data_IF_377923713319
#
_entry.id   IF_377923713319
#
_cell.length_a   1.000
_cell.length_b   1.000
_cell.length_c   1.000
_cell.angle_alpha   90.00
_cell.angle_beta   90.00
_cell.angle_gamma   90.00
#
_symmetry.space_group_name_H-M   'P 1'
#
loop_
_entity.id
_entity.type
_entity.pdbx_description
1 polymer ?
#
# COMPACT_ATOMS: atom_id res chain seq x y z
N UNK A 1 29.07 -10.97 -18.16
CA UNK A 1 27.75 -11.41 -18.91
C UNK A 1 26.95 -12.04 -17.47
N UNK A 2 27.66 -12.58 -16.38
CA UNK A 2 27.44 -12.66 -14.71
C UNK A 2 26.23 -11.97 -14.44
N UNK A 3 26.98 -10.69 -14.16
CA UNK A 3 26.21 -9.09 -13.86
C UNK A 3 25.13 -8.78 -14.35
N UNK A 4 24.90 -9.15 -15.90
CA UNK A 4 23.34 -8.74 -16.63
C UNK A 4 22.30 -10.03 -16.24
N UNK A 5 22.96 -11.32 -15.84
CA UNK A 5 21.90 -12.11 -15.41
C UNK A 5 21.32 -12.14 -14.41
N UNK A 6 22.45 -11.25 -13.17
CA UNK A 6 21.64 -11.35 -12.15
C UNK A 6 20.89 -9.94 -11.76
N UNK A 7 21.12 -9.02 -12.68
CA UNK A 7 20.20 -7.54 -12.45
C UNK A 7 19.17 -8.28 -13.24
N UNK A 8 19.11 -8.77 -14.31
CA UNK A 8 17.77 -9.53 -14.96
C UNK A 8 16.93 -9.95 -14.17
N UNK A 9 17.51 -10.63 -13.05
CA UNK A 9 16.71 -11.99 -12.02
C UNK A 9 16.01 -11.17 -11.24
N UNK A 10 16.89 -9.84 -10.78
CA UNK A 10 16.67 -9.26 -9.60
C UNK A 10 15.61 -7.71 -10.22
N UNK A 11 15.21 -7.46 -11.21
CA UNK A 11 13.81 -6.53 -12.25
C UNK A 11 13.05 -7.60 -12.62
N UNK A 12 12.78 -8.91 -12.61
CA UNK A 12 12.13 -9.97 -12.81
C UNK A 12 11.58 -10.31 -10.82
N UNK A 13 12.11 -10.26 -10.37
CA UNK A 13 11.58 -10.78 -8.91
C UNK A 13 10.76 -9.47 -8.37
N UNK A 14 11.59 -7.81 -9.03
CA UNK A 14 10.72 -6.88 -8.46
C UNK A 14 9.25 -6.94 -8.88
N UNK A 15 8.94 -7.60 -10.11
CA UNK A 15 7.95 -7.33 -10.88
C UNK A 15 6.95 -8.84 -10.75
N UNK A 16 7.30 -10.15 -10.40
CA UNK A 16 6.80 -10.49 -10.26
C UNK A 16 7.17 -11.37 -8.82
N UNK A 17 5.93 -12.13 -8.21
CA UNK A 17 6.51 -13.48 -7.00
C UNK A 17 7.46 -14.09 -7.14
N UNK A 18 8.00 -14.62 -6.42
CA UNK A 18 9.07 -15.19 -6.77
C UNK A 18 8.64 -16.79 -7.54
N UNK A 19 7.60 -17.64 -6.84
CA UNK A 19 7.34 -18.50 -7.55
C UNK A 19 6.97 -18.62 -8.83
N UNK A 20 6.38 -17.49 -9.14
CA UNK A 20 5.42 -17.04 -11.09
C UNK A 20 7.34 -17.02 -11.55
N UNK A 21 7.71 -15.72 -10.49
CA UNK A 21 8.90 -15.54 -11.53
C UNK A 21 9.90 -17.02 -11.99
N UNK A 22 10.15 -18.24 -11.07
CA UNK A 22 10.86 -19.41 -11.50
C UNK A 22 10.11 -20.06 -12.74
N UNK A 23 8.45 -20.08 -12.04
CA UNK A 23 7.91 -20.87 -13.40
C UNK A 23 8.07 -19.90 -14.86
N UNK A 24 8.17 -18.85 -14.97
CA UNK A 24 8.82 -18.35 -16.53
C UNK A 24 10.09 -18.57 -16.81
N UNK A 25 11.30 -18.59 -15.57
CA UNK A 25 12.50 -18.75 -15.80
C UNK A 25 12.58 -19.90 -16.06
N UNK A 26 11.75 -21.44 -15.82
CA UNK A 26 12.10 -21.98 -15.89
C UNK A 26 11.47 -23.13 -17.61
N UNK A 27 10.48 -22.13 -17.51
CA UNK A 27 9.42 -22.77 -19.10
C UNK A 27 9.99 -22.58 -20.45
N UNK A 28 10.24 -22.91 -21.06
CA UNK A 28 10.38 -22.94 -22.61
C UNK A 28 10.19 -21.05 -23.21
N UNK A 29 11.11 -20.79 -23.59
CA UNK A 29 10.34 -18.72 -24.08
C UNK A 29 9.04 -19.26 -25.10
N UNK A 30 9.11 -20.14 -26.02
CA UNK A 30 8.03 -20.46 -26.88
C UNK A 30 6.72 -20.65 -26.68
N UNK A 31 6.93 -20.84 -25.14
CA UNK A 31 5.70 -21.04 -24.26
C UNK A 31 5.19 -19.94 -22.85
N UNK A 32 4.99 -19.40 -23.71
CA UNK A 32 4.06 -17.87 -23.46
C UNK A 32 2.81 -17.79 -22.68
N UNK A 33 2.54 -19.38 -22.44
CA UNK A 33 0.85 -19.88 -22.06
C UNK A 33 0.83 -19.04 -20.85
N UNK A 34 -0.66 -18.20 -20.79
CA UNK A 34 -1.62 -17.80 -19.64
C UNK A 34 -1.24 -18.75 -18.28
N UNK A 35 -0.24 -18.16 -17.53
CA UNK A 35 0.32 -18.16 -16.41
C UNK A 35 -1.02 -17.85 -15.55
N UNK A 36 -1.77 -18.90 -15.00
CA UNK A 36 -2.90 -19.05 -13.63
C UNK A 36 -2.92 -19.96 -12.59
N UNK A 37 -2.93 -19.54 -11.41
CA UNK A 37 -3.07 -21.00 -10.31
C UNK A 37 -4.37 -20.37 -9.23
N UNK A 38 -5.43 -21.45 -8.98
CA UNK A 38 -6.40 -20.91 -8.10
C UNK A 38 -6.23 -21.25 -6.75
N UNK A 39 -6.17 -20.52 -6.05
CA UNK A 39 -6.53 -20.92 -4.60
C UNK A 39 -7.72 -20.75 -3.99
N UNK A 40 -8.05 -21.68 -2.97
CA UNK A 40 -9.21 -21.96 -2.10
C UNK A 40 -9.24 -21.22 -1.06
N UNK A 41 -7.88 -20.60 -0.05
CA UNK A 41 -8.07 -20.12 0.80
C UNK A 41 -7.07 -18.99 0.87
N UNK A 42 -7.25 -17.57 0.44
CA UNK A 42 -6.59 -16.53 0.58
C UNK A 42 -6.75 -15.41 1.27
N UNK A 43 -6.47 -14.97 2.29
CA UNK A 43 -6.28 -13.55 3.19
C UNK A 43 -5.80 -12.18 2.08
N UNK A 44 -6.79 -11.48 1.84
CA UNK A 44 -7.12 -10.13 1.33
C UNK A 44 -7.02 -9.38 2.25
N UNK A 45 -5.99 -8.09 2.16
CA UNK A 45 -6.25 -6.71 2.53
C UNK A 45 -6.24 -5.66 1.63
N UNK A 46 -7.03 -4.36 1.94
CA UNK A 46 -6.42 -3.30 1.54
C UNK A 46 -6.71 -2.30 2.10
N UNK A 47 -5.66 -1.92 2.51
CA UNK A 47 -5.40 -0.57 3.66
C UNK A 47 -5.44 0.82 2.18
N UNK A 48 -5.78 1.92 2.84
CA UNK A 48 -6.04 3.01 2.11
C UNK A 48 -5.99 4.45 3.30
N UNK A 49 -5.23 5.43 2.67
CA UNK A 49 -5.91 6.50 3.48
C UNK A 49 -6.22 7.46 3.30
N UNK A 50 -7.59 7.24 3.79
CA UNK A 50 -8.65 8.14 3.03
C UNK A 50 -8.46 9.56 2.95
N UNK A 51 -7.98 10.38 3.74
CA UNK A 51 -8.03 11.57 3.91
C UNK A 51 -6.53 12.27 3.15
N UNK A 52 -5.93 10.67 2.30
CA UNK A 52 -4.55 11.67 1.24
C UNK A 52 -4.94 12.17 0.10
N UNK A 53 -6.69 12.10 0.00
CA UNK A 53 -6.48 12.99 -1.71
C UNK A 53 -7.07 14.21 -1.12
N UNK A 54 -7.85 14.83 -0.05
CA UNK A 54 -7.72 16.07 0.61
C UNK A 54 -7.35 16.90 0.69
N UNK A 55 -5.57 16.29 1.18
CA UNK A 55 -4.11 16.35 1.49
C UNK A 55 -3.70 17.12 -0.18
N UNK A 56 -4.47 16.15 -1.39
CA UNK A 56 -3.50 16.77 -2.60
C UNK A 56 -4.31 17.52 -3.12
N UNK A 57 -3.28 18.89 -2.92
CA UNK A 57 -3.27 19.79 -3.49
C UNK A 57 -2.59 20.52 -4.52
N UNK A 58 -2.69 20.47 -6.14
CA UNK A 58 -1.63 21.14 -6.97
C UNK A 58 -2.19 23.03 -7.15
N UNK A 59 -0.74 23.07 -6.46
CA UNK A 59 -1.03 24.61 -6.12
C UNK A 59 1.39 24.93 -6.39
N UNK A 60 1.30 25.94 -7.48
CA UNK A 60 2.38 26.90 -7.94
C UNK A 60 3.43 26.60 -6.15
N UNK A 61 2.94 27.07 -5.18
CA UNK A 61 3.48 26.98 -3.99
C UNK A 61 3.82 25.19 -3.58
N UNK A 62 3.78 24.45 -4.12
CA UNK A 62 3.73 22.58 -3.53
C UNK A 62 4.68 22.09 -4.87
N UNK A 63 5.05 22.45 -5.54
CA UNK A 63 5.91 22.11 -7.09
C UNK A 63 4.86 21.58 -7.44
N UNK A 64 3.79 21.37 -8.30
CA UNK A 64 2.65 20.91 -8.93
C UNK A 64 2.16 19.64 -8.16
N UNK A 65 2.04 19.10 -6.51
CA UNK A 65 1.87 18.15 -5.66
C UNK A 65 2.60 17.15 -5.77
N UNK A 66 3.92 17.82 -6.60
CA UNK A 66 5.05 16.51 -5.94
C UNK A 66 5.48 16.16 -4.86
N UNK A 67 5.26 17.41 -3.99
CA UNK A 67 5.46 17.04 -2.19
C UNK A 67 4.77 16.36 -2.09
N UNK A 68 3.33 16.12 -2.15
CA UNK A 68 2.74 14.99 -1.86
C UNK A 68 2.65 13.65 -2.15
N UNK A 69 2.97 13.24 -3.59
CA UNK A 69 3.53 12.04 -4.29
C UNK A 69 4.71 11.68 -3.85
N UNK A 70 5.79 12.62 -2.99
CA UNK A 70 7.22 11.52 -2.43
C UNK A 70 6.61 11.75 -1.08
N UNK A 71 5.72 12.12 -0.43
CA UNK A 71 5.09 12.03 0.81
C UNK A 71 4.15 10.22 1.01
N UNK A 72 3.12 10.33 -0.15
CA UNK A 72 3.09 9.21 -0.48
C UNK A 72 4.14 7.85 -0.69
N UNK A 73 5.19 8.22 -1.86
CA UNK A 73 6.05 7.01 -1.47
C UNK A 73 6.82 6.53 -0.72
N UNK A 74 7.29 7.60 0.42
CA UNK A 74 7.94 7.62 1.49
C UNK A 74 6.79 6.54 2.75
N UNK A 75 5.41 6.62 2.77
CA UNK A 75 4.32 5.58 3.48
C UNK A 75 4.44 4.52 2.94
N UNK A 76 4.52 4.12 1.48
CA UNK A 76 4.15 2.84 0.77
C UNK A 76 5.67 2.36 0.96
N UNK A 77 6.80 3.24 1.06
CA UNK A 77 8.55 2.14 0.99
C UNK A 77 8.42 1.73 2.28
N UNK A 78 7.88 2.41 4.00
CA UNK A 78 7.71 2.44 5.20
C UNK A 78 6.99 0.94 5.53
N UNK A 79 5.85 1.04 4.75
CA UNK A 79 4.91 -0.10 4.74
C UNK A 79 5.65 -1.55 3.78
N UNK A 80 6.19 -0.91 2.69
CA UNK A 80 7.20 -2.15 2.24
C UNK A 80 8.33 -2.88 3.38
N UNK A 81 9.24 -2.17 4.10
CA UNK A 81 9.97 -2.31 5.28
C UNK A 81 9.49 -3.20 6.25
N UNK A 82 8.40 -2.55 6.64
CA UNK A 82 7.44 -3.86 7.20
C UNK A 82 7.28 -4.92 6.73
N UNK A 83 6.96 -4.68 5.84
CA UNK A 83 6.80 -6.56 4.60
C UNK A 83 7.83 -6.93 4.81
N UNK A 84 9.42 -6.82 4.74
CA UNK A 84 10.28 -7.40 4.96
C UNK A 84 10.84 -8.31 5.71
N UNK A 85 9.90 -8.17 7.13
CA UNK A 85 10.50 -8.46 8.63
C UNK A 85 9.87 -10.18 8.41
N UNK A 86 10.92 -11.16 9.18
CA UNK A 86 11.02 -12.55 8.80
C UNK A 86 9.08 -12.77 9.09
N UNK A 87 8.67 -12.17 10.17
CA UNK A 87 7.74 -12.73 10.42
C UNK A 87 6.42 -12.64 9.19
N UNK A 88 6.30 -11.60 8.44
CA UNK A 88 5.78 -11.40 7.26
C UNK A 88 6.06 -11.54 6.09
N UNK A 89 7.44 -12.38 5.88
CA UNK A 89 7.73 -13.28 4.58
C UNK A 89 6.65 -14.17 3.68
N UNK A 90 5.46 -13.85 5.02
CA UNK A 90 4.51 -15.20 3.74
C UNK A 90 3.42 -14.27 3.23
N UNK A 91 3.18 -12.79 3.27
CA UNK A 91 2.69 -12.00 2.78
C UNK A 91 3.21 -11.68 1.64
N UNK A 92 2.20 -11.34 0.48
CA UNK A 92 2.02 -10.70 -1.39
C UNK A 92 1.67 -9.52 -1.06
N UNK A 93 2.70 -8.10 -1.79
CA UNK A 93 2.30 -7.22 -2.13
C UNK A 93 1.90 -7.32 -3.74
N UNK A 94 0.32 -6.98 -3.34
CA UNK A 94 -0.02 -7.37 -4.92
C UNK A 94 0.16 -5.86 -6.11
N UNK A 95 -0.38 -5.15 -5.61
CA UNK A 95 0.04 -3.56 -6.53
C UNK A 95 -0.33 -2.50 -5.01
N UNK A 96 -0.37 -1.38 -5.57
CA UNK A 96 -0.46 0.09 -4.56
C UNK A 96 -1.43 0.89 -5.75
N UNK A 97 -2.59 1.35 -5.27
CA UNK A 97 -3.72 1.79 -6.07
C UNK A 97 -4.28 2.88 -5.61
N UNK A 98 -3.92 4.30 -5.85
CA UNK A 98 -3.63 5.30 -5.02
C UNK A 98 -3.19 5.33 -4.13
N UNK A 99 -3.51 5.81 -3.04
CA UNK A 99 -3.12 5.92 -1.55
C UNK A 99 -3.76 4.41 -0.99
N UNK A 100 -3.73 3.18 -1.65
CA UNK A 100 -4.58 2.44 -1.41
C UNK A 100 -3.68 0.98 -1.44
N UNK A 101 -2.98 0.55 -0.57
CA UNK A 101 -1.92 -0.37 -0.55
C UNK A 101 -2.69 -1.85 -0.09
N UNK A 102 -2.88 -2.94 -1.53
CA UNK A 102 -3.34 -4.18 -2.07
C UNK A 102 -2.04 -5.45 -1.33
N UNK A 103 -2.44 -6.45 -0.35
CA UNK A 103 -1.91 -7.32 -0.26
C UNK A 103 -2.20 -8.69 0.44
N UNK A 104 -1.75 -9.59 0.14
CA UNK A 104 -2.56 -11.00 0.41
C UNK A 104 -1.75 -11.90 0.60
N UNK A 105 -1.99 -12.75 1.41
CA UNK A 105 -1.63 -14.16 2.38
C UNK A 105 -2.26 -15.57 1.90
N UNK A 106 -1.37 -16.16 1.75
CA UNK A 106 -1.68 -17.95 1.41
C UNK A 106 -1.46 -18.06 0.13
N UNK A 107 -0.58 -17.23 -0.76
CA UNK A 107 -0.71 -17.29 -2.35
C UNK A 107 0.89 -17.81 -2.48
N UNK A 108 1.59 -17.97 -1.55
CA UNK A 108 2.76 -18.69 -1.65
C UNK A 108 2.57 -20.48 -1.91
N UNK A 109 3.47 -20.75 -3.25
CA UNK A 109 2.75 -22.47 -3.01
C UNK A 109 3.89 -22.88 -1.83
N UNK A 110 3.35 -24.07 -1.12
CA UNK A 110 4.70 -24.49 -0.43
C UNK A 110 5.36 -25.75 -0.79
N UNK A 111 6.23 -25.31 -1.34
CA UNK A 111 7.47 -25.42 -2.21
C UNK A 111 8.02 -25.72 -1.24
N UNK A 112 8.42 -26.57 -0.14
CA UNK A 112 10.31 -26.88 0.59
C UNK A 112 9.66 -26.51 1.97
N UNK A 113 9.36 -27.99 2.61
CA UNK A 113 10.13 -28.33 4.10
C UNK A 113 9.20 -28.15 5.22
N UNK A 114 8.16 -26.99 4.82
CA UNK A 114 7.57 -26.36 6.19
C UNK A 114 5.93 -26.98 6.30
N UNK A 115 5.40 -27.38 7.31
CA UNK A 115 4.35 -27.96 7.63
C UNK A 115 3.12 -26.86 6.84
N UNK A 116 2.26 -27.41 6.05
CA UNK A 116 1.41 -26.47 5.60
C UNK A 116 0.51 -25.73 7.08
N UNK A 117 0.95 -24.43 6.87
CA UNK A 117 0.62 -23.32 7.76
C UNK A 117 -0.83 -23.40 7.20
N UNK A 118 -1.44 -23.64 8.83
CA UNK A 118 -3.36 -23.31 8.66
C UNK A 118 -4.02 -21.52 8.07
N UNK A 119 -5.17 -21.50 7.44
CA UNK A 119 -5.46 -20.51 6.43
C UNK A 119 -5.29 -19.18 8.23
N UNK A 120 -5.69 -19.69 9.68
CA UNK A 120 -6.36 -19.30 10.64
C UNK A 120 -4.46 -18.74 11.10
N UNK A 121 -3.24 -19.21 10.62
CA UNK A 121 -2.02 -18.98 11.01
C UNK A 121 -1.48 -17.79 9.73
N UNK A 122 -1.87 -18.07 8.52
CA UNK A 122 -1.81 -16.54 7.66
C UNK A 122 -2.50 -15.60 7.85
N UNK A 123 -3.63 -15.69 8.07
CA UNK A 123 -4.92 -14.52 8.73
C UNK A 123 -4.24 -13.85 9.67
N UNK A 124 -3.64 -14.79 11.10
CA UNK A 124 -2.89 -13.57 12.37
C UNK A 124 -1.77 -12.76 11.91
N UNK A 125 -0.73 -13.67 10.51
CA UNK A 125 0.53 -12.84 10.13
C UNK A 125 -0.11 -11.18 9.38
N UNK A 126 -1.36 -11.72 8.61
CA UNK A 126 -2.00 -10.62 8.06
C UNK A 126 -2.62 -9.53 9.40
N UNK A 127 -3.22 -9.87 9.90
CA UNK A 127 -4.19 -9.19 11.28
C UNK A 127 -2.81 -8.56 11.74
N UNK A 128 -1.95 -9.05 12.03
CA UNK A 128 -0.75 -8.46 12.77
C UNK A 128 -0.33 -7.42 11.74
N UNK A 129 0.48 -7.35 10.98
CA UNK A 129 0.63 -6.57 9.68
C UNK A 129 -0.36 -5.36 9.15
N UNK A 130 -1.16 -5.65 9.89
CA UNK A 130 -2.21 -4.88 9.74
C UNK A 130 -2.38 -3.85 11.00
N UNK A 131 -2.51 -4.30 11.64
CA UNK A 131 -2.32 -3.55 12.88
C UNK A 131 -0.68 -3.05 13.23
N UNK A 132 0.35 -3.76 12.77
CA UNK A 132 1.60 -2.87 12.70
C UNK A 132 1.51 -1.51 11.70
N UNK A 133 1.03 -1.69 10.49
CA UNK A 133 1.03 -0.68 9.67
C UNK A 133 0.28 0.39 10.41
N UNK A 134 -0.41 0.60 11.19
CA UNK A 134 -0.95 1.63 12.28
C UNK A 134 0.04 2.48 12.97
N UNK A 135 0.92 1.93 13.50
CA UNK A 135 1.81 2.00 14.23
C UNK A 135 3.38 3.03 13.50
N UNK A 136 3.35 2.52 11.88
CA UNK A 136 4.54 2.67 11.38
C UNK A 136 3.44 4.02 10.50
N UNK A 137 2.16 4.60 10.72
CA UNK A 137 1.89 5.46 9.60
C UNK A 137 1.58 6.76 11.03
N UNK A 138 1.42 6.56 12.05
CA UNK A 138 1.73 6.81 13.64
C UNK A 138 3.04 7.59 13.62
N UNK A 139 3.83 6.75 13.34
CA UNK A 139 5.16 7.03 13.33
C UNK A 139 5.85 8.39 11.72
N UNK A 140 5.30 8.17 10.66
CA UNK A 140 4.99 9.15 9.60
C UNK A 140 4.56 10.55 9.89
N UNK A 141 3.84 10.33 10.51
CA UNK A 141 2.62 11.02 10.80
C UNK A 141 3.72 12.39 11.75
N UNK A 142 4.08 11.89 12.88
CA UNK A 142 5.20 12.57 14.07
C UNK A 142 5.87 13.40 13.49
N UNK A 143 6.76 12.15 12.35
CA UNK A 143 8.33 13.23 11.58
C UNK A 143 7.62 14.03 10.35
N UNK A 144 6.47 14.01 9.81
CA UNK A 144 6.23 15.59 8.15
C UNK A 144 5.18 15.96 9.28
N UNK A 145 4.84 16.28 10.27
CA UNK A 145 3.89 16.85 11.00
C UNK A 145 2.55 16.76 9.81
N UNK A 146 1.80 15.56 9.43
CA UNK A 146 0.67 15.33 9.11
C UNK A 146 -0.02 14.49 10.33
N UNK A 147 -1.57 14.42 9.60
CA UNK A 147 -2.52 13.55 10.57
C UNK A 147 -3.05 13.02 9.62
N UNK A 148 -2.80 12.01 8.81
CA UNK A 148 -3.11 10.87 7.91
C UNK A 148 -3.61 9.53 8.51
N UNK A 149 -4.90 9.20 8.19
CA UNK A 149 -5.36 8.30 8.81
C UNK A 149 -5.87 7.08 8.10
N UNK A 150 -4.92 5.42 8.53
CA UNK A 150 -5.37 4.41 8.14
C UNK A 150 -6.71 3.61 7.89
N UNK A 151 -7.36 3.55 7.07
CA UNK A 151 -8.73 2.51 6.93
C UNK A 151 -8.28 1.13 6.59
N UNK A 152 -8.56 -0.09 6.84
CA UNK A 152 -8.34 -1.08 6.09
C UNK A 152 -9.40 -1.96 6.35
N UNK A 153 -9.83 -2.92 5.52
CA UNK A 153 -10.51 -4.26 5.14
C UNK A 153 -9.59 -5.55 4.86
N UNK A 154 -10.49 -6.08 5.30
CA UNK A 154 -9.73 -7.91 5.70
C UNK A 154 -10.60 -8.63 4.90
N UNK A 155 -10.56 -9.40 4.23
CA UNK A 155 -11.70 -10.71 3.48
C UNK A 155 -10.81 -11.65 3.15
N UNK A 156 -11.12 -13.63 3.50
CA UNK A 156 -10.29 -14.33 3.29
C UNK A 156 -11.56 -15.31 2.39
N UNK A 157 -11.01 -16.12 1.20
CA UNK A 157 -12.00 -16.87 0.61
C UNK A 157 -11.29 -17.29 -0.58
N UNK A 158 -11.69 -18.01 -1.67
CA UNK A 158 -10.81 -18.48 -2.84
C UNK A 158 -10.68 -17.45 -3.76
N UNK A 159 -9.81 -17.43 -4.18
CA UNK A 159 -9.20 -16.60 -5.22
C UNK A 159 -8.21 -17.14 -6.66
N UNK A 160 -8.21 -16.82 -7.99
CA UNK A 160 -7.36 -16.81 -9.26
C UNK A 160 -6.54 -15.86 -9.10
N UNK A 161 -4.90 -16.17 -8.70
CA UNK A 161 -4.06 -15.51 -9.29
C UNK A 161 -3.73 -15.33 -11.04
N UNK A 162 -2.85 -15.09 -11.49
CA UNK A 162 -2.55 -15.01 -12.54
C UNK A 162 -1.26 -13.84 -13.24
N UNK A 163 -0.95 -13.89 -14.38
CA UNK A 163 -0.30 -12.81 -15.15
C UNK A 163 -1.23 -12.46 -16.64
N UNK A 164 -1.20 -11.25 -16.59
CA UNK A 164 -1.93 -10.81 -17.66
C UNK A 164 -0.67 -9.48 -18.42
N UNK A 165 -0.50 -9.48 -19.76
CA UNK A 165 0.00 -8.69 -20.41
C UNK A 165 0.78 -9.26 -21.20
N UNK A 166 1.28 -9.43 -22.65
CA UNK A 166 2.13 -9.58 -23.29
C UNK A 166 3.47 -9.05 -23.70
N UNK A 167 3.30 -7.63 -23.39
CA UNK A 167 4.65 -6.85 -23.47
C UNK A 167 4.76 -6.04 -21.97
N UNK A 168 3.37 -6.25 -20.98
CA UNK A 168 4.25 -5.49 -19.30
C UNK A 168 3.15 -6.90 -18.54
N UNK A 169 3.85 -7.60 -18.05
CA UNK A 169 3.09 -8.52 -17.43
C UNK A 169 3.04 -8.27 -16.00
N UNK A 170 1.76 -8.19 -15.71
CA UNK A 170 0.62 -7.83 -14.28
C UNK A 170 0.51 -9.14 -13.87
N UNK A 171 1.44 -9.36 -12.52
CA UNK A 171 0.90 -10.20 -11.48
C UNK A 171 -0.71 -9.45 -10.93
N UNK A 172 -1.70 -10.49 -10.50
CA UNK A 172 -2.82 -10.34 -10.08
C UNK A 172 -3.77 -11.31 -9.42
N UNK A 173 -4.93 -10.88 -8.62
CA UNK A 173 -5.41 -11.83 -8.20
C UNK A 173 -6.89 -11.56 -8.65
N UNK A 174 -7.85 -12.09 -8.70
CA UNK A 174 -9.02 -12.35 -9.26
C UNK A 174 -10.09 -13.23 -8.20
N UNK A 175 -11.33 -12.51 -8.19
CA UNK A 175 -12.46 -12.83 -7.05
C UNK A 175 -13.36 -12.59 -6.49
N UNK A 176 -14.38 -12.86 -6.07
CA UNK A 176 -15.04 -12.33 -5.05
C UNK A 176 -14.62 -12.06 -3.59
N UNK A 177 -13.56 -12.92 -3.36
CA UNK A 177 -12.94 -12.85 -2.07
C UNK A 177 -12.38 -11.18 -2.11
N UNK A 178 -11.51 -10.93 -3.41
CA UNK A 178 -10.80 -9.55 -3.40
C UNK A 178 -12.09 -7.95 -3.48
N UNK A 179 -12.97 -8.93 -4.54
CA UNK A 179 -14.14 -7.59 -4.26
C UNK A 179 -14.57 -6.96 -2.72
N UNK A 180 -15.26 -8.78 -2.12
CA UNK A 180 -15.51 -7.88 -0.69
C UNK A 180 -14.28 -7.37 0.16
N UNK A 181 -13.10 -7.95 0.53
CA UNK A 181 -12.20 -7.17 0.76
C UNK A 181 -12.17 -5.64 0.81
N UNK A 182 -11.89 -5.05 -0.67
CA UNK A 182 -11.92 -4.03 -1.37
C UNK A 182 -13.84 -2.93 -0.85
N UNK A 183 -14.39 -4.51 -0.47
CA UNK A 183 -15.58 -3.32 -0.28
C UNK A 183 -15.64 -3.06 1.69
N UNK A 184 -14.75 -4.39 2.36
CA UNK A 184 -14.83 -4.45 3.67
C UNK A 184 -13.80 -2.78 4.23
N UNK A 185 -13.20 -2.42 3.16
CA UNK A 185 -12.01 -1.10 2.55
C UNK A 185 -12.99 0.23 2.86
N UNK A 186 -13.74 0.15 1.60
CA UNK A 186 -14.31 1.48 1.49
C UNK A 186 -15.70 1.43 1.90
N UNK A 187 -16.31 0.76 2.79
CA UNK A 187 -17.31 0.95 3.80
C UNK A 187 -16.76 0.89 5.16
N UNK A 188 -15.64 0.88 5.45
CA UNK A 188 -14.64 1.12 7.01
C UNK A 188 -14.45 1.97 7.61
N UNK A 189 -14.77 2.58 8.50
CA UNK A 189 -14.21 3.78 9.45
C UNK A 189 -12.68 3.37 9.64
N UNK A 190 -12.65 5.04 9.29
CA UNK A 190 -11.11 5.39 8.97
C UNK A 190 -11.00 5.37 10.94
N UNK A 191 -9.33 5.25 10.55
CA UNK A 191 -8.90 4.36 11.93
C UNK A 191 -8.88 3.16 13.15
N UNK A 192 -10.10 2.13 11.94
CA UNK A 192 -10.38 0.76 12.27
C UNK A 192 -9.55 -0.18 11.19
N UNK A 193 -9.88 -1.20 11.68
CA UNK A 193 -9.63 -2.51 10.82
C UNK A 193 -10.80 -3.20 10.80
N UNK A 194 -11.67 -3.14 9.72
CA UNK A 194 -12.81 -3.83 9.29
C UNK A 194 -12.55 -5.27 8.69
N UNK A 195 -13.27 -6.59 9.17
CA UNK A 195 -13.68 -7.72 8.88
C UNK A 195 -14.68 -8.27 8.44
N UNK A 196 -14.92 -9.68 7.54
CA UNK A 196 -16.16 -10.13 7.09
C UNK A 196 -15.74 -11.06 9.07
N UNK A 197 -17.06 -11.81 8.99
CA UNK A 197 -17.92 -12.61 10.11
C UNK A 197 -16.77 -13.58 9.50
N UNK A 198 -16.10 -14.35 8.05
CA UNK A 198 -15.49 -15.41 7.99
C UNK A 198 -14.32 -15.05 8.62
N UNK A 199 -13.76 -13.76 8.57
CA UNK A 199 -12.03 -13.77 9.02
C UNK A 199 -12.07 -13.71 10.85
N UNK A 200 -13.51 -13.42 11.49
CA UNK A 200 -13.84 -13.28 13.05
C UNK A 200 -14.10 -14.85 13.60
N UNK A 201 -14.44 -15.25 12.56
CA UNK A 201 -14.43 -17.34 12.90
C UNK A 201 -13.33 -18.16 13.04
N UNK A 202 -12.55 -17.35 11.94
CA UNK A 202 -11.28 -18.27 11.90
C UNK A 202 -9.74 -17.85 12.95
N UNK A 203 -10.10 -16.56 13.31
CA UNK A 203 -9.87 -15.92 14.14
C UNK A 203 -9.67 -15.58 15.60
N UNK A 204 -11.41 -16.19 16.04
CA UNK A 204 -11.75 -15.91 16.98
C UNK A 204 -11.27 -16.86 18.61
N UNK A 205 -10.47 -17.57 18.04
CA UNK A 205 -8.78 -18.81 18.82
C UNK A 205 -8.00 -18.25 19.05
N UNK A 206 -8.06 -16.96 18.24
CA UNK A 206 -6.46 -16.18 18.79
C UNK A 206 -6.23 -15.00 19.33
N UNK A 207 -5.38 -14.84 19.65
CA UNK A 207 -5.56 -13.65 21.14
C UNK A 207 -5.66 -12.33 19.97
N UNK A 208 -6.70 -11.75 19.87
CA UNK A 208 -7.52 -10.47 19.23
C UNK A 208 -8.56 -10.57 19.82
N UNK A 209 -8.81 -8.89 19.77
CA UNK A 209 -9.88 -8.20 20.28
C UNK A 209 -10.95 -7.76 19.04
N UNK A 210 -11.97 -8.52 19.13
CA UNK A 210 -13.21 -8.24 17.78
C UNK A 210 -14.13 -7.24 18.46
N UNK A 211 -14.62 -5.84 17.62
CA UNK A 211 -15.95 -5.50 18.30
C UNK A 211 -17.21 -5.51 16.73
N UNK A 212 -18.10 -6.13 17.47
CA UNK A 212 -19.35 -6.16 16.32
C UNK A 212 -19.63 -4.72 15.44
N UNK A 213 -19.40 -4.89 14.85
CA UNK A 213 -20.11 -3.93 13.96
C UNK A 213 -21.64 -3.34 13.57
N UNK A 214 -21.63 -4.53 13.52
CA UNK A 214 -23.31 -5.22 12.69
C UNK A 214 -23.55 -4.71 11.50
N UNK A 215 -24.85 -5.05 10.72
CA UNK A 215 -24.91 -5.55 9.39
C UNK A 215 -24.22 -4.02 8.52
N UNK A 216 -23.35 -4.80 7.37
CA UNK A 216 -23.05 -3.64 6.58
C UNK A 216 -23.93 -3.90 4.61
N UNK A 217 -24.14 -2.93 4.10
CA UNK A 217 -24.23 -3.56 2.73
C UNK A 217 -23.79 -3.18 1.87
N UNK A 218 -23.16 -4.52 1.20
CA UNK A 218 -22.19 -4.51 0.58
C UNK A 218 -22.52 -5.20 -0.81
N UNK A 219 -22.33 -4.05 -1.90
CA UNK A 219 -22.54 -4.57 -3.41
C UNK A 219 -22.53 -5.87 -4.08
N UNK A 220 -23.35 -6.37 -4.25
CA UNK A 220 -23.70 -8.06 -4.72
C UNK A 220 -23.54 -9.43 -3.68
N UNK A 221 -23.47 -8.97 -1.99
CA UNK A 221 -23.85 -9.84 -1.24
C UNK A 221 -24.99 -9.49 -0.62
N UNK A 222 -25.24 -7.69 -0.57
CA UNK A 222 -27.05 -7.63 0.66
C UNK A 222 -26.34 -7.26 1.96
N UNK A 223 -26.54 -7.64 3.18
CA UNK A 223 -26.63 -6.98 4.20
C UNK A 223 -25.69 -8.00 4.63
N UNK A 224 -24.23 -8.11 5.32
CA UNK A 224 -23.25 -9.01 5.82
C UNK A 224 -23.24 -8.54 7.12
N UNK A 225 -22.41 -9.02 7.75
CA UNK A 225 -22.43 -9.26 9.26
C UNK A 225 -20.66 -8.52 9.81
N UNK A 226 -20.35 -7.32 9.80
CA UNK A 226 -18.79 -7.25 9.95
C UNK A 226 -18.46 -6.76 12.04
N UNK A 227 -17.30 -6.69 11.72
CA UNK A 227 -16.65 -6.85 12.66
C UNK A 227 -15.75 -5.88 13.24
N UNK A 228 -15.06 -4.68 13.95
CA UNK A 228 -13.74 -4.11 13.95
C UNK A 228 -12.71 -5.29 14.38
N UNK A 229 -11.82 -5.82 14.14
CA UNK A 229 -10.22 -5.97 14.48
C UNK A 229 -10.17 -4.72 15.68
N UNK A 230 -9.72 -4.61 17.12
CA UNK A 230 -9.34 -3.00 17.36
C UNK A 230 -7.86 -3.50 18.55
N UNK A 231 -7.71 -4.82 18.07
CA UNK A 231 -5.78 -5.14 18.55
C UNK A 231 -5.89 -6.45 18.80
N UNK A 232 -4.48 -6.65 19.58
CA UNK A 232 -4.72 -7.68 20.48
C UNK A 232 -5.07 -8.20 22.05
N UNK A 233 -5.34 -9.52 22.08
CA UNK A 233 -5.81 -9.55 23.77
C UNK A 233 -4.47 -10.41 23.92
N UNK A 234 -3.44 -8.90 25.01
CA UNK A 234 -2.42 -9.55 26.16
C UNK A 234 -3.48 -10.56 27.00
N UNK A 235 -3.20 -11.35 27.69
CA UNK A 235 -3.14 -12.61 28.48
C UNK A 235 -2.88 -11.63 29.77
N UNK A 236 -2.22 -10.66 29.70
CA UNK A 236 -2.42 -9.40 31.28
C UNK A 236 -3.61 -8.53 31.36
N UNK A 237 -4.58 -9.12 31.84
CA UNK A 237 -5.67 -7.80 31.84
C UNK A 237 -4.95 -6.67 31.65
N UNK A 238 -5.97 -5.76 30.90
CA UNK A 238 -5.91 -4.23 31.15
C UNK A 238 -5.48 -3.91 30.35
N UNK A 239 -4.31 -3.91 29.20
CA UNK A 239 -3.81 -2.92 27.86
C UNK A 239 -4.44 -3.82 26.72
N UNK A 240 -5.38 -3.14 26.08
CA UNK A 240 -5.40 -3.12 24.79
C UNK A 240 -4.86 -1.92 24.05
N UNK A 241 -4.29 -2.58 23.02
CA UNK A 241 -3.40 -2.20 22.00
C UNK A 241 -4.13 -1.09 21.41
N UNK A 242 -5.23 -0.35 21.37
CA UNK A 242 -6.20 0.12 20.82
C UNK A 242 -6.03 1.18 19.51
N UNK A 243 -6.43 0.58 18.67
CA UNK A 243 -6.05 1.18 17.04
C UNK A 243 -6.55 2.61 17.40
N UNK A 244 -5.85 3.68 17.25
CA UNK A 244 -5.21 5.11 17.17
C UNK A 244 -6.43 5.87 17.44
N UNK A 245 -7.71 6.04 18.16
CA UNK A 245 -9.29 6.39 18.35
C UNK A 245 -9.05 7.37 19.73
N UNK A 246 -7.92 6.55 20.61
CA UNK A 246 -8.34 7.57 21.53
C UNK A 246 -6.68 7.99 21.96
N UNK A 247 -6.00 8.07 21.19
CA UNK A 247 -4.37 8.79 21.37
C UNK A 247 -4.17 10.68 21.24
N UNK A 248 -5.94 10.89 20.45
CA UNK A 248 -5.90 12.31 20.61
C UNK A 248 -6.26 12.73 21.63
N UNK A 249 -5.78 12.82 22.78
CA UNK A 249 -5.33 14.05 23.66
C UNK A 249 -4.35 14.45 25.04
N UNK A 250 -3.46 14.99 24.06
CA UNK A 250 -2.52 15.86 25.08
C UNK A 250 -2.11 17.15 25.03
N UNK A 251 -2.54 17.76 26.09
CA UNK A 251 -2.59 19.35 25.65
C UNK A 251 -1.32 19.99 24.88
N UNK A 252 -1.57 20.81 24.35
CA UNK A 252 -0.31 22.00 24.10
C UNK A 252 -0.43 23.20 24.64
N UNK A 253 0.72 22.45 26.17
CA UNK A 253 1.20 23.52 27.23
C UNK A 253 2.00 24.68 26.85
N UNK A 254 1.89 25.39 26.87
CA UNK A 254 2.44 27.27 26.86
C UNK A 254 3.21 27.17 28.34
N UNK A 255 4.75 26.43 27.98
CA UNK A 255 5.38 27.30 28.80
C UNK A 255 6.75 27.47 27.91
N UNK A 256 7.16 29.44 27.77
CA UNK A 256 7.83 30.08 27.18
C UNK A 256 9.29 29.90 27.19
N UNK A 257 9.87 30.34 25.48
CA UNK A 257 11.42 30.70 25.65
C UNK A 257 11.20 31.26 24.49
N UNK A 258 12.01 32.63 24.53
CA UNK A 258 12.67 33.39 23.62
C UNK A 258 13.09 33.23 22.18
N UNK A 259 12.23 33.70 20.69
CA UNK A 259 12.85 34.31 19.81
C UNK A 259 13.82 33.02 19.28
N UNK A 260 13.39 32.38 17.95
CA UNK A 260 14.17 31.72 16.93
C UNK A 260 13.65 32.13 15.59
N UNK A 261 14.36 32.59 14.46
CA UNK A 261 13.64 32.33 13.66
C UNK A 261 13.56 30.82 13.18
N UNK A 262 13.02 30.29 11.88
CA UNK A 262 13.44 29.24 11.24
C UNK A 262 14.57 28.99 10.45
N UNK A 263 14.89 27.67 10.61
CA UNK A 263 16.61 27.68 9.78
C UNK A 263 15.58 27.61 8.04
N UNK A 264 16.79 28.40 7.73
CA UNK A 264 16.27 28.72 5.81
C UNK A 264 17.82 27.28 5.62
N UNK A 265 16.48 26.51 5.13
CA UNK A 265 17.61 25.18 3.96
C UNK A 265 18.86 26.07 2.97
N UNK A 266 20.27 25.67 3.03
CA UNK A 266 21.07 26.11 2.43
C UNK A 266 20.81 24.98 0.34
N UNK A 267 20.94 26.20 -0.40
CA UNK A 267 21.33 25.90 -1.78
C UNK A 267 22.53 25.77 -1.97
N UNK A 268 22.55 24.72 -2.71
CA UNK A 268 24.31 24.92 -3.25
C UNK A 268 24.09 25.82 -4.30
N UNK A 269 24.98 26.60 -4.70
CA UNK A 269 25.27 27.12 -5.50
C UNK A 269 25.66 26.69 -6.84
N UNK A 270 25.13 26.84 -8.66
CA UNK A 270 26.05 26.73 -9.33
C UNK A 270 26.07 27.76 -9.87
N UNK A 271 27.35 28.39 -10.32
CA UNK A 271 27.49 29.45 -10.78
C UNK A 271 28.14 29.14 -12.01
N UNK A 272 26.70 30.40 -13.40
CA UNK A 272 26.95 30.07 -14.23
C UNK A 272 27.10 31.36 -14.93
N UNK A 273 28.25 31.83 -15.24
CA UNK A 273 29.26 33.04 -15.82
C UNK A 273 28.60 32.99 -16.92
N UNK A 274 27.55 34.51 -16.61
CA UNK A 274 27.58 35.42 -18.18
C UNK A 274 28.31 35.91 -19.02
N UNK A 275 28.49 35.89 -20.18
CA UNK A 275 28.99 36.86 -21.10
C UNK A 275 28.19 37.24 -22.21
N UNK A 276 28.07 38.85 -21.80
CA UNK A 276 27.02 39.49 -22.96
C UNK A 276 28.24 39.88 -23.89
N UNK A 277 28.08 40.19 -25.51
CA UNK A 277 27.47 41.46 -26.01
C UNK A 277 26.79 41.70 -26.89
N UNK A 278 25.88 43.04 -26.47
CA UNK A 278 25.41 43.99 -27.46
C UNK A 278 25.06 43.96 -28.71
N UNK A 279 23.66 44.18 -29.40
CA UNK A 279 23.63 45.39 -30.53
C UNK A 279 23.33 45.00 -32.17
N UNK A 280 22.90 44.27 -32.56
CA UNK A 280 21.71 44.44 -33.39
C UNK A 280 21.75 45.46 -34.91
N UNK A 281 21.33 45.58 -35.96
CA UNK A 281 19.96 45.01 -36.32
C UNK A 281 19.37 44.80 -37.90
N UNK A 282 18.58 44.02 -38.26
CA UNK A 282 18.07 44.42 -39.50
C UNK A 282 17.41 42.92 -40.32
N UNK A 283 16.09 43.38 -40.79
CA UNK A 283 15.60 42.86 -42.18
C UNK A 283 14.52 41.50 -42.28
N UNK A 284 13.24 41.67 -41.91
CA UNK A 284 12.27 41.16 -42.68
C UNK A 284 12.39 40.02 -43.19
N UNK A 285 11.23 39.04 -43.22
CA UNK A 285 10.16 38.67 -44.71
C UNK A 285 9.26 38.05 -43.75
N UNK A 286 7.94 38.21 -43.90
CA UNK A 286 6.60 37.47 -43.60
C UNK A 286 6.79 36.08 -44.46
N UNK A 287 5.46 35.01 -43.73
CA UNK A 287 4.80 34.49 -44.85
C UNK A 287 4.09 33.49 -43.65
N UNK A 288 2.66 34.29 -43.77
CA UNK A 288 1.41 33.21 -42.74
C UNK A 288 1.11 31.76 -43.69
N UNK A 289 0.60 31.00 -43.44
CA UNK A 289 -0.43 29.99 -43.76
C UNK A 289 -0.91 28.67 -42.75
N UNK A 290 -1.29 28.29 -42.23
CA UNK A 290 -2.84 28.04 -42.36
C UNK A 290 -2.97 26.97 -43.22
N UNK A 291 -3.00 26.13 -42.56
CA UNK A 291 -3.96 24.88 -43.25
C UNK A 291 -4.38 23.55 -42.04
N UNK A 292 -5.65 24.23 -42.37
CA UNK A 292 -7.16 22.55 -41.89
C UNK A 292 -6.66 22.19 -43.18
N UNK A 293 -7.77 20.52 -42.33
CA UNK A 293 -8.48 19.45 -43.51
C UNK A 293 -8.13 18.10 -42.69
N UNK A 294 -8.64 16.83 -42.48
CA UNK A 294 -10.06 17.05 -42.09
C UNK A 294 -10.52 15.95 -41.60
#
# INVERSE_FOLDING_TARGET
MEKVKLDNRRILFNLLPAHVAQHFLMSNPRNMDLYYQSYSQVGVMFASIPNFNDFYIELDGNNMGVECLRLLNEIIADFDELMEKDFYKDIEKIKTIGSTYMAAVGLAPTSGTKAKKSISSHLSTLADFAIEMFDVLDEINYQSYNDFVLRVGINVGPVVAGVIGARRPQYDIWGNTVNVASRMDSTGVQGRIQVTEEVHRLLRRCPYHFVCRGKVSVKGKGEMLTYFLEGRTDGNGSQIRSLGLDRKMGPYGRAGLQGRRPPVCPMPGVSVRAGLPSHSPGQYLSSAAAGKEA
#
